data_IF_822067655110
#
_entry.id   IF_822067655110
#
_cell.length_a   1.000
_cell.length_b   1.000
_cell.length_c   1.000
_cell.angle_alpha   90.00
_cell.angle_beta   90.00
_cell.angle_gamma   90.00
#
_symmetry.space_group_name_H-M   'P 1'
#
loop_
_entity.id
_entity.type
_entity.pdbx_description
1 polymer ?
#
# COMPACT_ATOMS: atom_id res chain seq x y z
N UNK A 1 -11.03 27.77 10.11
CA UNK A 1 -10.54 27.32 11.45
C UNK A 1 -11.77 27.78 12.58
N UNK A 2 -11.87 28.47 12.84
CA UNK A 2 -12.67 29.36 14.12
C UNK A 2 -14.08 28.72 14.22
N UNK A 3 -14.85 28.74 13.01
CA UNK A 3 -16.48 28.19 13.39
C UNK A 3 -16.27 26.90 13.55
N UNK A 4 -14.95 26.09 13.23
CA UNK A 4 -14.98 24.93 13.36
C UNK A 4 -14.64 24.39 14.98
N UNK A 5 -13.45 25.29 16.10
CA UNK A 5 -13.86 25.74 17.34
C UNK A 5 -15.02 25.90 18.02
N UNK A 6 -15.68 26.89 17.36
CA UNK A 6 -16.65 27.37 18.01
C UNK A 6 -17.94 26.13 17.95
N UNK A 7 -18.05 25.43 17.34
CA UNK A 7 -18.98 24.50 16.99
C UNK A 7 -18.54 23.24 17.69
N UNK A 8 -17.25 22.78 17.82
CA UNK A 8 -16.98 21.77 19.04
C UNK A 8 -17.12 22.02 20.37
N UNK A 9 -17.10 23.34 20.49
CA UNK A 9 -17.67 23.99 22.26
C UNK A 9 -18.93 23.71 22.13
N UNK A 10 -19.95 24.33 21.18
CA UNK A 10 -20.75 24.23 21.44
C UNK A 10 -21.49 22.21 21.62
N UNK A 11 -21.04 21.40 21.36
CA UNK A 11 -21.44 20.18 20.79
C UNK A 11 -20.79 19.33 22.41
N UNK A 12 -19.37 20.19 22.86
CA UNK A 12 -19.41 19.50 24.13
C UNK A 12 -20.21 20.02 25.27
N UNK A 13 -20.68 21.20 25.05
CA UNK A 13 -21.61 21.54 26.23
C UNK A 13 -22.99 21.09 26.13
N UNK A 14 -23.38 20.61 24.87
CA UNK A 14 -24.38 19.53 24.73
C UNK A 14 -24.14 17.94 24.89
N UNK A 15 -23.52 17.90 25.47
CA UNK A 15 -22.87 16.45 26.00
C UNK A 15 -22.26 15.55 24.91
N UNK A 16 -21.80 16.13 23.92
CA UNK A 16 -21.65 15.53 22.21
C UNK A 16 -19.82 14.97 22.70
N UNK A 17 -19.85 13.53 22.36
CA UNK A 17 -18.47 12.39 22.94
C UNK A 17 -17.80 12.95 21.48
N UNK A 18 -18.32 12.84 20.36
CA UNK A 18 -17.50 12.85 19.14
C UNK A 18 -18.34 13.79 18.16
N UNK A 19 -17.60 14.39 17.30
CA UNK A 19 -18.40 15.33 15.88
C UNK A 19 -17.57 14.87 14.43
N UNK A 20 -18.60 14.51 13.79
CA UNK A 20 -18.46 14.63 12.04
C UNK A 20 -18.05 16.20 12.03
N UNK A 21 -16.85 16.33 10.81
CA UNK A 21 -16.60 17.31 10.31
C UNK A 21 -16.32 17.24 8.62
N UNK A 22 -17.00 17.84 8.31
CA UNK A 22 -17.51 17.74 6.63
C UNK A 22 -16.16 18.32 6.16
N UNK A 23 -15.21 17.59 4.96
CA UNK A 23 -14.15 18.41 4.12
C UNK A 23 -14.84 18.38 2.72
N UNK A 24 -15.02 19.16 1.95
CA UNK A 24 -15.22 18.72 0.00
C UNK A 24 -13.45 19.54 -0.18
N UNK A 25 -12.52 19.91 0.36
CA UNK A 25 -11.39 20.31 -0.12
C UNK A 25 -10.17 20.46 1.18
N UNK A 26 -9.23 20.32 0.20
CA UNK A 26 -8.41 20.15 1.08
C UNK A 26 -7.96 21.33 2.26
N UNK A 27 -8.08 22.23 1.96
CA UNK A 27 -8.49 23.43 2.66
C UNK A 27 -9.23 23.44 4.32
N UNK A 28 -10.11 22.51 4.12
CA UNK A 28 -10.81 22.07 4.87
C UNK A 28 -10.28 21.15 6.03
N UNK A 29 -9.67 20.44 5.25
CA UNK A 29 -8.29 19.35 6.18
C UNK A 29 -7.51 20.29 7.03
N UNK A 30 -6.85 21.00 6.25
CA UNK A 30 -6.03 21.69 7.31
C UNK A 30 -6.89 23.04 8.43
N UNK A 31 -7.75 23.19 8.31
CA UNK A 31 -8.58 24.23 9.23
C UNK A 31 -9.27 23.21 10.22
N UNK A 32 -9.20 21.79 9.72
CA UNK A 32 -9.89 20.89 11.17
C UNK A 32 -8.35 20.61 11.46
N UNK A 33 -7.21 20.36 11.05
CA UNK A 33 -5.67 20.25 11.37
C UNK A 33 -5.43 21.10 12.59
N UNK A 34 -5.90 22.33 12.16
CA UNK A 34 -5.41 23.60 13.33
C UNK A 34 -6.63 23.41 14.24
N UNK A 35 -7.97 23.14 13.89
CA UNK A 35 -9.24 23.13 15.05
C UNK A 35 -8.62 22.25 16.02
N UNK A 36 -8.19 21.01 15.44
CA UNK A 36 -8.05 20.12 16.44
C UNK A 36 -6.73 20.13 17.55
N UNK A 37 -6.01 21.24 17.51
CA UNK A 37 -4.44 21.47 18.20
C UNK A 37 -4.83 20.81 19.55
N UNK A 38 -5.99 21.40 20.28
CA UNK A 38 -5.70 20.98 21.87
C UNK A 38 -6.98 19.95 21.95
N UNK A 39 -7.03 18.91 21.46
CA UNK A 39 -7.52 17.57 21.54
C UNK A 39 -6.82 16.46 21.86
N UNK A 40 -7.12 15.91 22.82
CA UNK A 40 -6.01 14.73 23.23
C UNK A 40 -6.01 13.43 22.39
N UNK A 41 -7.38 13.89 21.71
CA UNK A 41 -7.47 12.41 20.68
C UNK A 41 -8.28 12.82 19.02
N UNK A 42 -7.75 12.48 18.22
CA UNK A 42 -8.32 13.02 16.83
C UNK A 42 -8.51 11.66 16.02
N UNK A 43 -10.05 10.90 15.57
CA UNK A 43 -9.78 10.17 14.50
C UNK A 43 -10.27 10.58 13.10
N UNK A 44 -9.85 9.68 12.35
CA UNK A 44 -9.95 9.99 10.89
C UNK A 44 -9.60 8.91 9.67
N UNK A 45 -9.31 9.45 8.79
CA UNK A 45 -8.44 8.91 7.31
C UNK A 45 -7.10 9.18 7.27
N UNK A 46 -6.35 9.42 6.43
CA UNK A 46 -5.43 10.06 6.49
C UNK A 46 -5.05 11.55 6.18
N UNK A 47 -6.29 12.17 5.64
CA UNK A 47 -6.61 13.17 5.73
C UNK A 47 -6.53 14.07 6.34
N UNK A 48 -7.27 13.65 7.77
CA UNK A 48 -7.64 14.57 8.77
C UNK A 48 -5.89 14.88 9.53
N UNK A 49 -5.07 14.11 9.18
CA UNK A 49 -3.76 14.46 9.55
C UNK A 49 -3.03 15.54 9.02
N UNK A 50 -3.41 16.04 7.62
CA UNK A 50 -2.49 16.61 6.97
C UNK A 50 -2.27 18.22 7.21
N UNK A 51 -3.18 18.72 8.31
CA UNK A 51 -2.77 20.01 9.22
C UNK A 51 -2.28 19.51 10.46
N UNK A 52 -2.29 18.60 10.85
CA UNK A 52 -1.76 18.42 12.34
C UNK A 52 -0.49 18.54 12.11
N UNK A 53 0.91 18.54 11.42
CA UNK A 53 2.18 18.96 11.81
C UNK A 53 1.94 20.15 11.99
N UNK A 54 1.32 21.18 11.69
CA UNK A 54 1.49 22.37 11.23
C UNK A 54 1.34 23.28 12.85
N UNK A 55 0.87 22.79 13.75
CA UNK A 55 -0.14 23.14 14.90
C UNK A 55 1.69 22.74 15.85
N UNK A 56 2.28 21.63 15.49
CA UNK A 56 3.45 21.51 16.35
C UNK A 56 4.72 22.62 15.62
N UNK A 57 5.08 22.94 14.68
CA UNK A 57 5.43 23.69 13.96
C UNK A 57 4.90 25.24 14.53
N UNK A 58 3.68 25.82 14.12
CA UNK A 58 3.63 26.92 14.91
C UNK A 58 3.92 26.90 16.88
N UNK A 59 4.07 25.65 17.30
CA UNK A 59 4.53 26.32 18.59
C UNK A 59 5.84 25.75 18.72
N UNK A 60 6.75 25.83 17.64
CA UNK A 60 8.10 25.57 17.70
C UNK A 60 8.54 24.49 18.46
N UNK A 61 7.62 23.13 18.13
CA UNK A 61 7.62 21.79 18.81
C UNK A 61 8.30 20.88 17.83
N UNK A 62 8.61 21.49 16.72
CA UNK A 62 8.54 20.52 15.35
C UNK A 62 9.31 21.35 14.57
N UNK A 63 10.91 21.34 14.20
CA UNK A 63 11.40 21.59 13.27
C UNK A 63 11.16 21.21 11.79
N UNK A 64 11.36 22.50 10.65
CA UNK A 64 11.19 22.32 9.56
C UNK A 64 12.33 21.33 9.10
N UNK A 65 12.65 19.83 9.13
CA UNK A 65 13.22 19.10 8.79
C UNK A 65 13.11 18.96 7.30
N UNK A 66 14.63 18.23 6.57
CA UNK A 66 14.71 18.10 5.02
C UNK A 66 13.73 16.84 4.96
N UNK A 67 12.83 16.86 3.48
CA UNK A 67 12.53 15.70 2.73
C UNK A 67 13.79 14.09 3.14
N UNK A 68 13.40 13.16 3.62
CA UNK A 68 14.56 12.18 3.23
C UNK A 68 14.79 11.78 2.20
N UNK A 69 15.93 10.88 1.53
CA UNK A 69 16.22 10.96 0.49
C UNK A 69 16.00 9.48 0.36
N UNK A 70 15.82 9.51 -1.42
CA UNK A 70 14.70 8.11 -1.70
C UNK A 70 15.67 6.68 -1.34
N UNK A 71 14.86 5.57 -1.06
CA UNK A 71 15.36 4.31 -0.89
C UNK A 71 17.09 3.80 -1.46
N UNK A 72 18.09 3.20 -0.52
CA UNK A 72 19.04 2.88 -1.18
C UNK A 72 19.13 1.33 -1.54
N UNK A 73 18.15 1.07 -1.22
CA UNK A 73 18.45 -0.90 -2.00
C UNK A 73 18.28 -1.12 -3.71
N UNK A 74 19.30 -1.83 -3.27
CA UNK A 74 19.69 -2.49 -4.69
C UNK A 74 19.46 -3.98 -5.04
N UNK A 75 18.83 -3.73 -6.13
CA UNK A 75 18.31 -5.59 -6.43
C UNK A 75 17.56 -6.11 -7.24
N UNK A 76 16.86 -6.69 -7.33
CA UNK A 76 15.47 -7.45 -8.34
C UNK A 76 14.00 -6.57 -7.80
N UNK A 77 13.50 -6.24 -9.15
CA UNK A 77 12.06 -5.69 -8.88
C UNK A 77 11.44 -6.43 -9.07
N UNK A 78 10.41 -6.55 -7.93
CA UNK A 78 8.97 -7.24 -8.28
C UNK A 78 7.61 -6.21 -7.87
N UNK A 79 6.44 -6.68 -8.56
CA UNK A 79 5.13 -5.81 -8.61
C UNK A 79 4.46 -7.76 -8.17
N UNK A 80 3.70 -7.67 -7.09
CA UNK A 80 2.88 -8.00 -6.66
C UNK A 80 1.57 -7.67 -6.35
N UNK A 81 0.54 -8.61 -6.85
CA UNK A 81 -1.11 -7.32 -7.41
C UNK A 81 -1.77 -8.69 -6.72
N UNK A 82 -2.28 -8.64 -5.93
CA UNK A 82 -3.50 -9.67 -5.33
C UNK A 82 -4.83 -8.68 -5.58
N UNK A 83 -5.14 -7.10 -5.94
CA UNK A 83 -5.71 -6.31 -5.77
C UNK A 83 -7.19 -6.65 -7.01
N UNK A 84 -7.90 -7.18 -6.83
CA UNK A 84 -9.00 -6.92 -8.18
C UNK A 84 -9.88 -5.38 -8.37
N UNK A 85 -8.92 -4.72 -7.88
CA UNK A 85 -9.77 -3.03 -8.20
C UNK A 85 -9.21 -2.72 -9.96
N UNK A 86 -10.54 -1.72 -10.18
CA UNK A 86 -10.35 -1.22 -11.04
C UNK A 86 -8.87 -0.79 -11.71
N UNK A 87 -8.31 0.18 -10.81
CA UNK A 87 -7.38 1.01 -10.74
C UNK A 87 -5.70 -0.45 -10.99
N UNK A 88 -6.07 -1.48 -10.26
CA UNK A 88 -4.85 -2.78 -10.51
C UNK A 88 -5.02 -2.88 -11.76
N UNK A 89 -5.95 -3.42 -12.07
CA UNK A 89 -6.32 -4.10 -13.56
C UNK A 89 -5.62 -3.18 -14.03
N UNK A 90 -6.23 -1.92 -14.63
CA UNK A 90 -5.03 -0.96 -15.13
C UNK A 90 -3.87 -0.70 -15.63
N UNK A 91 -3.28 -0.94 -13.98
CA UNK A 91 -2.10 -0.90 -13.61
C UNK A 91 -1.11 -2.33 -14.22
N UNK A 92 -2.15 -3.57 -14.45
CA UNK A 92 -1.32 -4.77 -14.47
C UNK A 92 -1.29 -4.83 -15.90
N UNK A 93 -2.58 -4.43 -16.33
CA UNK A 93 -2.11 -3.89 -18.05
C UNK A 93 -1.49 -3.32 -19.10
N UNK A 94 -1.03 -1.85 -18.31
CA UNK A 94 -0.09 -1.25 -18.46
C UNK A 94 1.48 -2.08 -18.61
N UNK A 95 1.74 -2.38 -17.20
CA UNK A 95 2.71 -3.14 -16.95
C UNK A 95 3.15 -4.42 -17.63
N UNK A 96 2.11 -5.23 -18.56
CA UNK A 96 2.30 -6.53 -18.94
C UNK A 96 3.15 -6.04 -19.93
N UNK A 97 3.21 -4.48 -20.96
CA UNK A 97 3.75 -4.55 -22.08
C UNK A 97 5.78 -4.30 -21.96
N UNK A 98 5.72 -4.20 -20.51
CA UNK A 98 7.23 -4.17 -20.70
C UNK A 98 7.79 -4.78 -19.39
N UNK A 99 7.04 -5.43 -18.30
CA UNK A 99 7.18 -6.33 -17.57
C UNK A 99 6.76 -7.99 -17.65
N UNK A 100 8.26 -8.62 -17.46
CA UNK A 100 7.38 -10.49 -17.94
C UNK A 100 6.92 -10.78 -16.38
N UNK A 101 5.52 -11.14 -16.84
CA UNK A 101 4.37 -11.31 -16.14
C UNK A 101 4.07 -12.85 -15.69
N UNK A 102 3.52 -13.35 -14.60
CA UNK A 102 3.46 -14.51 -14.30
C UNK A 102 1.89 -14.16 -13.90
N UNK A 103 0.93 -15.28 -14.29
CA UNK A 103 -0.47 -15.28 -13.69
C UNK A 103 -0.85 -16.05 -12.30
N UNK A 104 -1.20 -15.81 -11.62
CA UNK A 104 -1.33 -16.60 -10.62
C UNK A 104 -3.13 -17.46 -10.57
N UNK A 105 -3.12 -18.87 -11.31
CA UNK A 105 -4.10 -19.71 -11.41
C UNK A 105 -4.90 -20.29 -10.32
N UNK A 106 -6.16 -19.19 -9.71
CA UNK A 106 -6.27 -19.64 -8.33
C UNK A 106 -7.04 -21.39 -8.36
N UNK A 107 -7.38 -21.64 -9.34
CA UNK A 107 -7.72 -23.39 -9.14
C UNK A 107 -6.80 -24.21 -9.27
N UNK A 108 -5.58 -23.86 -9.54
CA UNK A 108 -4.37 -24.82 -9.55
C UNK A 108 -4.22 -24.13 -7.80
N UNK A 109 -3.61 -22.95 -7.40
CA UNK A 109 -3.53 -22.53 -6.36
C UNK A 109 -4.77 -23.55 -4.94
N UNK A 110 -5.96 -23.50 -5.46
CA UNK A 110 -7.22 -24.43 -4.91
C UNK A 110 -6.80 -25.75 -4.31
N UNK A 111 -6.15 -26.48 -6.25
CA UNK A 111 -5.70 -28.09 -6.09
C UNK A 111 -4.26 -28.27 -5.40
N UNK A 112 -3.66 -27.34 -4.28
CA UNK A 112 -2.84 -27.50 -3.46
C UNK A 112 -1.37 -27.70 -4.99
N UNK A 113 -1.71 -27.25 -5.78
CA UNK A 113 -0.24 -26.76 -6.18
C UNK A 113 0.59 -25.76 -5.92
N UNK A 114 2.33 -25.97 -6.12
CA UNK A 114 3.01 -25.46 -5.01
C UNK A 114 3.14 -24.23 -6.49
N UNK A 115 2.31 -23.12 -6.62
CA UNK A 115 2.56 -21.87 -7.72
C UNK A 115 3.87 -21.25 -7.47
N UNK A 116 4.11 -21.21 -5.92
CA UNK A 116 5.36 -20.11 -5.69
C UNK A 116 6.73 -20.79 -5.65
N UNK A 117 6.80 -22.31 -6.24
CA UNK A 117 7.70 -22.64 -6.56
C UNK A 117 7.77 -22.22 -7.83
N UNK A 118 6.73 -22.98 -8.42
CA UNK A 118 6.51 -22.57 -10.28
C UNK A 118 7.01 -20.91 -10.23
N UNK A 119 6.20 -19.84 -9.75
CA UNK A 119 6.38 -18.50 -10.12
C UNK A 119 8.19 -18.58 -9.60
N UNK A 120 8.84 -18.93 -8.61
CA UNK A 120 10.12 -18.30 -8.56
C UNK A 120 10.95 -19.31 -9.28
N UNK A 121 10.68 -20.64 -9.83
CA UNK A 121 11.37 -20.88 -10.77
C UNK A 121 11.30 -20.68 -12.33
N UNK A 122 9.88 -19.61 -12.48
CA UNK A 122 10.16 -18.76 -14.00
C UNK A 122 10.76 -17.34 -13.80
N UNK A 123 10.83 -17.09 -12.21
CA UNK A 123 11.62 -15.90 -12.30
C UNK A 123 13.14 -16.09 -12.26
N UNK A 124 13.85 -16.82 -12.06
CA UNK A 124 15.44 -17.49 -11.88
C UNK A 124 16.63 -16.54 -12.91
N UNK A 125 15.74 -16.13 -14.04
CA UNK A 125 16.88 -15.24 -14.94
C UNK A 125 16.20 -13.97 -15.28
N UNK A 126 15.39 -13.22 -14.26
CA UNK A 126 14.60 -12.35 -14.80
C UNK A 126 15.10 -11.22 -13.86
N UNK A 127 15.89 -9.64 -13.96
CA UNK A 127 15.77 -8.79 -13.30
C UNK A 127 14.30 -8.32 -12.33
N UNK A 128 13.57 -8.69 -13.37
CA UNK A 128 12.13 -7.88 -12.93
C UNK A 128 11.31 -8.65 -13.44
N UNK A 129 10.09 -8.65 -12.38
CA UNK A 129 8.82 -9.65 -12.59
C UNK A 129 7.66 -8.92 -12.09
N UNK A 130 6.22 -9.35 -12.72
CA UNK A 130 4.99 -8.75 -12.13
C UNK A 130 4.36 -10.17 -11.52
N UNK A 131 3.90 -10.32 -10.54
CA UNK A 131 2.93 -11.18 -10.42
C UNK A 131 1.50 -11.10 -10.15
N UNK A 132 0.68 -11.59 -10.38
CA UNK A 132 -0.65 -11.18 -10.51
C UNK A 132 -1.84 -12.27 -10.14
N UNK A 133 -2.82 -12.45 -9.22
CA UNK A 133 -3.70 -12.71 -9.68
C UNK A 133 -5.33 -12.25 -9.33
N UNK A 134 -5.04 -10.86 -9.64
CA UNK A 134 -6.10 -10.06 -10.01
C UNK A 134 -7.01 -10.12 -11.49
N UNK A 135 -8.22 -10.49 -11.61
CA UNK A 135 -9.15 -10.92 -12.65
C UNK A 135 -10.38 -9.98 -12.47
N UNK A 136 -11.13 -10.02 -13.47
CA UNK A 136 -12.25 -9.42 -13.54
C UNK A 136 -13.45 -9.72 -12.74
N UNK A 137 -14.44 -8.68 -12.55
CA UNK A 137 -15.38 -9.62 -11.15
C UNK A 137 -16.39 -10.45 -11.22
N UNK A 138 -16.23 -10.96 -12.65
CA UNK A 138 -16.92 -12.40 -12.74
C UNK A 138 -16.18 -13.52 -12.61
N UNK A 139 -14.79 -13.20 -13.37
CA UNK A 139 -13.88 -14.08 -13.17
C UNK A 139 -13.66 -14.83 -12.03
N UNK A 140 -13.42 -13.46 -11.12
CA UNK A 140 -13.51 -14.36 -9.55
C UNK A 140 -14.60 -14.33 -8.97
N UNK A 141 -15.43 -14.21 -9.14
CA UNK A 141 -17.19 -14.58 -8.81
C UNK A 141 -17.50 -16.45 -9.06
N UNK A 142 -16.71 -16.50 -10.55
CA UNK A 142 -16.77 -18.01 -10.92
C UNK A 142 -15.89 -19.11 -10.15
N UNK A 143 -14.98 -18.11 -9.67
CA UNK A 143 -13.63 -19.15 -8.66
C UNK A 143 -14.27 -19.38 -7.54
N UNK A 144 -14.69 -18.08 -6.83
CA UNK A 144 -15.78 -17.94 -5.60
C UNK A 144 -16.82 -19.09 -5.27
N UNK A 145 -17.22 -19.04 -6.58
CA UNK A 145 -18.40 -19.64 -6.27
C UNK A 145 -18.28 -21.39 -5.93
N UNK A 146 -17.36 -22.01 -6.88
CA UNK A 146 -16.39 -23.34 -6.96
C UNK A 146 -16.01 -24.03 -5.97
N UNK A 147 -15.29 -23.17 -5.05
CA UNK A 147 -14.27 -23.26 -3.86
C UNK A 147 -14.40 -22.43 -2.73
N UNK A 148 -15.41 -21.97 -2.64
CA UNK A 148 -15.48 -20.71 -1.36
C UNK A 148 -14.41 -19.47 -1.15
N UNK A 149 -15.81 -18.67 -1.10
CA UNK A 149 -14.75 -17.28 -1.17
C UNK A 149 -13.68 -16.66 -0.87
N UNK A 150 -13.62 -17.34 0.85
CA UNK A 150 -12.67 -17.04 1.89
C UNK A 150 -11.28 -17.93 1.66
N UNK A 151 -12.00 -18.99 1.13
CA UNK A 151 -10.35 -19.92 1.16
C UNK A 151 -10.01 -19.78 -0.06
N UNK A 152 -10.10 -19.32 -1.17
CA UNK A 152 -9.72 -19.41 -2.35
C UNK A 152 -8.70 -18.04 -1.95
N UNK A 153 -9.40 -16.87 -1.58
CA UNK A 153 -8.20 -15.34 -1.02
C UNK A 153 -7.22 -15.50 -0.32
N UNK A 154 -7.15 -16.41 1.07
CA UNK A 154 -6.40 -16.57 1.45
C UNK A 154 -5.35 -17.46 1.07
N UNK A 155 -5.43 -18.56 0.45
CA UNK A 155 -4.68 -19.52 -0.21
C UNK A 155 -3.95 -18.76 -1.33
N UNK A 156 -4.77 -17.50 -2.18
CA UNK A 156 -3.34 -17.05 -3.18
C UNK A 156 -3.04 -15.32 -2.56
N UNK A 157 -3.07 -14.92 -1.51
CA UNK A 157 -2.70 -14.31 -0.44
C UNK A 157 -1.15 -15.05 0.05
N UNK A 158 -1.29 -16.55 1.03
CA UNK A 158 -0.43 -16.74 1.21
C UNK A 158 0.48 -17.53 0.29
N UNK A 159 -0.30 -17.83 -1.43
CA UNK A 159 1.12 -18.30 -2.36
C UNK A 159 1.61 -16.95 -2.62
N UNK A 160 1.25 -15.46 -2.78
CA UNK A 160 1.75 -14.42 -3.07
C UNK A 160 2.63 -14.09 -2.10
N UNK A 161 2.54 -13.83 -0.37
CA UNK A 161 3.30 -13.78 0.57
C UNK A 161 4.99 -14.50 0.27
N UNK A 162 4.58 -15.82 -0.23
CA UNK A 162 5.47 -16.99 -0.25
C UNK A 162 6.43 -16.67 -1.34
N UNK A 163 5.96 -15.97 -2.63
CA UNK A 163 6.47 -15.62 -3.83
C UNK A 163 7.37 -14.45 -3.61
N UNK A 164 6.41 -13.66 -2.67
CA UNK A 164 8.00 -12.00 -2.03
C UNK A 164 8.75 -12.89 -1.38
N UNK A 165 8.69 -13.49 0.07
CA UNK A 165 9.94 -14.20 0.43
C UNK A 165 10.97 -14.69 -0.26
N UNK A 166 10.21 -15.46 -1.26
CA UNK A 166 11.48 -16.74 -2.04
C UNK A 166 12.22 -15.35 -3.01
N UNK A 167 11.93 -14.63 -3.51
CA UNK A 167 12.67 -13.55 -4.81
C UNK A 167 13.40 -12.54 -3.96
N UNK A 168 12.89 -12.33 -2.24
CA UNK A 168 13.86 -11.71 -2.02
C UNK A 168 15.40 -12.34 -0.76
N UNK A 169 14.94 -13.84 -0.91
CA UNK A 169 15.56 -14.92 -0.82
C UNK A 169 16.72 -15.22 -2.08
N UNK A 170 16.04 -14.86 -3.14
CA UNK A 170 16.71 -14.83 -4.47
C UNK A 170 17.23 -13.49 -4.91
N UNK A 171 17.23 -12.46 -4.06
CA UNK A 171 18.12 -11.07 -4.70
C UNK A 171 17.18 -10.17 -4.67
N UNK A 172 15.81 -9.89 -4.75
CA UNK A 172 14.81 -9.24 -5.11
C UNK A 172 14.66 -8.00 -3.53
N UNK A 173 15.21 -6.64 -4.20
CA UNK A 173 15.27 -5.96 -2.83
C UNK A 173 14.32 -5.03 -2.90
N UNK A 174 13.64 -4.37 -4.60
CA UNK A 174 12.56 -3.60 -4.64
C UNK A 174 11.40 -4.46 -4.84
N UNK A 175 10.37 -3.88 -3.87
CA UNK A 175 9.14 -4.49 -4.01
C UNK A 175 7.78 -3.46 -4.11
N UNK A 176 7.06 -3.60 -5.10
CA UNK A 176 6.01 -2.84 -4.92
C UNK A 176 4.60 -4.00 -4.94
N UNK A 177 3.64 -4.06 -3.94
CA UNK A 177 2.70 -4.69 -3.42
C UNK A 177 1.64 -3.62 -3.74
N UNK A 178 0.34 -4.42 -4.53
CA UNK A 178 -1.25 -3.73 -4.93
C UNK A 178 -1.89 -4.76 -4.14
N UNK A 179 -2.80 -4.19 -2.82
CA UNK A 179 -3.55 -4.46 -2.42
C UNK A 179 -3.21 -4.83 -0.77
N UNK A 180 -4.78 -4.44 -0.11
CA UNK A 180 -3.82 -3.99 1.38
C UNK A 180 -3.68 -5.92 2.23
N UNK A 181 -5.00 -6.77 2.11
CA UNK A 181 -4.43 -8.06 2.76
C UNK A 181 -3.68 -8.69 2.15
N UNK A 182 -3.01 -8.65 0.66
CA UNK A 182 -1.97 -9.10 -0.17
C UNK A 182 -0.26 -8.03 0.35
N UNK A 183 -1.01 -6.72 1.16
CA UNK A 183 0.59 -6.15 1.56
C UNK A 183 0.96 -7.13 2.96
N UNK A 184 0.15 -6.71 3.78
CA UNK A 184 -0.62 -7.31 5.25
C UNK A 184 0.11 -8.77 5.04
N UNK A 185 0.28 -9.65 4.65
CA UNK A 185 0.77 -10.96 3.93
C UNK A 185 2.42 -10.90 3.38
N UNK A 186 2.59 -10.26 3.02
CA UNK A 186 4.04 -9.97 2.44
C UNK A 186 4.82 -9.66 3.25
N UNK A 187 4.52 -8.17 3.92
CA UNK A 187 5.17 -7.68 5.30
C UNK A 187 5.03 -8.50 6.62
N UNK A 188 4.53 -9.36 6.99
CA UNK A 188 3.87 -10.31 8.21
C UNK A 188 5.56 -11.32 7.32
N UNK A 189 4.59 -12.23 6.26
CA UNK A 189 5.94 -13.19 5.58
C UNK A 189 7.46 -12.91 5.49
N UNK A 190 7.60 -11.50 5.17
CA UNK A 190 8.66 -11.32 5.55
C UNK A 190 9.80 -10.18 6.57
N UNK A 191 8.59 -10.58 7.58
CA UNK A 191 9.26 -10.33 9.18
C UNK A 191 9.35 -8.79 9.60
N UNK A 192 8.76 -7.88 8.57
CA UNK A 192 9.52 -6.42 8.47
C UNK A 192 8.61 -5.88 9.75
N UNK A 193 9.08 -5.56 10.57
CA UNK A 193 8.69 -5.00 12.09
C UNK A 193 8.53 -3.60 11.71
N UNK A 194 9.17 -2.57 10.83
CA UNK A 194 9.06 -1.17 11.05
C UNK A 194 9.29 -0.96 9.62
N UNK A 195 9.10 0.42 9.21
CA UNK A 195 9.34 0.73 7.87
C UNK A 195 9.87 2.41 8.07
N UNK A 196 10.99 2.89 7.30
CA UNK A 196 11.27 4.24 7.25
C UNK A 196 10.27 4.84 5.68
N UNK A 197 9.88 5.87 6.30
CA UNK A 197 8.49 6.49 5.03
C UNK A 197 9.62 7.42 4.30
N UNK A 198 9.63 7.42 3.04
CA UNK A 198 9.97 8.44 1.94
C UNK A 198 9.44 8.76 0.97
N UNK A 199 9.48 9.97 -0.28
CA UNK A 199 8.50 10.27 -0.82
C UNK A 199 7.45 9.85 -1.11
N UNK A 200 6.56 10.48 -1.47
CA UNK A 200 5.20 9.58 -2.49
C UNK A 200 5.89 9.17 -3.98
N UNK A 201 5.22 8.09 -4.07
CA UNK A 201 5.45 7.57 -5.54
C UNK A 201 3.82 8.27 -6.11
N UNK A 202 2.69 8.35 -5.35
CA UNK A 202 1.78 8.75 -5.87
C UNK A 202 0.90 9.24 -4.74
N UNK A 203 -0.06 10.40 -4.60
CA UNK A 203 -0.98 10.48 -3.31
C UNK A 203 -1.34 9.78 -2.43
N UNK A 204 -0.70 9.81 -1.47
CA UNK A 204 -1.18 8.41 -0.07
C UNK A 204 0.16 6.92 -0.21
N UNK A 205 0.41 7.13 -1.20
CA UNK A 205 1.76 5.62 -1.77
C UNK A 205 3.20 6.16 -1.42
N UNK A 206 3.64 6.25 -0.53
CA UNK A 206 5.07 5.91 -0.40
C UNK A 206 6.09 5.14 -0.61
N UNK A 207 6.78 5.14 -0.87
CA UNK A 207 8.26 4.36 -1.07
C UNK A 207 8.64 4.25 0.54
N UNK A 208 8.79 3.45 0.83
CA UNK A 208 9.10 2.55 2.21
C UNK A 208 10.29 2.16 2.34
N UNK A 209 11.03 2.28 3.51
CA UNK A 209 12.49 1.28 3.60
C UNK A 209 11.83 0.20 4.88
N UNK A 210 12.43 -1.06 5.12
CA UNK A 210 12.57 -2.12 5.87
C UNK A 210 13.70 -1.62 6.94
N UNK A 211 13.19 -1.79 7.92
CA UNK A 211 14.35 -1.47 8.99
C UNK A 211 14.45 -2.78 9.27
N UNK A 212 15.71 -3.30 9.49
CA UNK A 212 16.69 -4.12 9.75
C UNK A 212 17.90 -4.90 8.45
N UNK A 213 17.43 -6.63 8.42
CA UNK A 213 18.08 -6.84 7.26
C UNK A 213 17.14 -7.92 6.82
N UNK A 214 16.54 -8.42 5.44
CA UNK A 214 17.39 -7.37 4.61
C UNK A 214 17.12 -5.90 4.39
N UNK A 215 17.22 -4.91 4.04
CA UNK A 215 16.97 -3.89 3.94
C UNK A 215 16.26 -3.95 2.47
N UNK A 216 15.16 -3.58 2.16
CA UNK A 216 13.65 -3.89 1.04
C UNK A 216 13.36 -2.25 0.55
N UNK A 217 13.42 -1.53 -0.15
CA UNK A 217 12.51 -0.92 -0.65
C UNK A 217 11.00 -1.27 -0.77
N UNK A 218 9.62 -1.09 -0.51
CA UNK A 218 8.48 -1.41 -0.22
C UNK A 218 7.71 -0.32 -1.09
N UNK A 219 6.91 -0.70 -1.66
CA UNK A 219 5.88 0.47 -2.09
C UNK A 219 4.51 -0.49 -1.71
N UNK A 220 3.52 -0.14 -0.69
CA UNK A 220 2.41 -0.70 -0.07
C UNK A 220 1.74 -0.28 -0.79
N UNK A 221 0.27 -0.64 -1.80
CA UNK A 221 -0.08 0.19 -2.53
C UNK A 221 -1.66 -0.11 -2.28
N UNK A 222 -2.85 0.43 -2.03
CA UNK A 222 -4.04 0.03 -1.91
C UNK A 222 -5.03 -0.30 -3.13
N UNK A 223 -5.51 -0.97 -3.20
CA UNK A 223 -6.55 -1.11 -4.69
C UNK A 223 -6.76 -0.23 -5.33
N UNK A 224 -7.05 0.94 -4.96
CA UNK A 224 -7.56 1.93 -5.87
C UNK A 224 -6.40 3.07 -5.91
N UNK A 225 -5.41 2.92 -5.60
CA UNK A 225 -4.71 4.36 -5.64
C UNK A 225 -3.67 4.21 -6.58
N UNK A 226 -3.36 4.97 -7.42
CA UNK A 226 -2.20 5.65 -8.03
C UNK A 226 -3.01 5.91 -9.51
N UNK A 227 -2.17 6.47 -10.24
CA UNK A 227 -2.25 6.24 -11.94
C UNK A 227 -2.23 5.46 -12.81
N UNK A 228 -2.20 5.07 -13.85
CA UNK A 228 -1.91 4.09 -14.76
C UNK A 228 -0.79 3.04 -15.02
N UNK A 229 0.12 4.07 -14.61
CA UNK A 229 2.03 4.06 -15.06
C UNK A 229 2.22 3.63 -14.01
N UNK A 230 1.60 3.45 -12.57
CA UNK A 230 2.30 3.50 -11.02
C UNK A 230 3.46 2.99 -11.19
N UNK A 231 3.25 1.41 -11.15
CA UNK A 231 4.43 0.74 -11.47
C UNK A 231 5.50 1.38 -12.22
N UNK A 232 5.82 1.51 -13.37
CA UNK A 232 7.17 2.24 -14.05
C UNK A 232 6.94 3.25 -13.19
N UNK A 233 6.68 4.32 -12.76
CA UNK A 233 6.78 5.32 -12.20
C UNK A 233 7.35 4.79 -10.93
N UNK A 234 6.93 3.89 -9.71
CA UNK A 234 7.37 3.34 -8.48
C UNK A 234 8.86 2.97 -8.67
N UNK A 235 9.43 2.50 -9.88
CA UNK A 235 10.52 1.76 -10.37
C UNK A 235 11.72 3.16 -10.57
N UNK A 236 11.48 3.81 -11.19
CA UNK A 236 11.90 5.12 -12.22
C UNK A 236 12.30 5.85 -10.82
N UNK A 237 11.84 6.11 -9.65
CA UNK A 237 12.66 7.19 -8.93
C UNK A 237 13.43 5.98 -7.77
N UNK A 238 13.53 5.05 -8.08
CA UNK A 238 14.83 4.36 -7.74
C UNK A 238 16.01 4.46 -8.37
N UNK A 239 17.26 3.85 -7.90
CA UNK A 239 18.61 4.03 -8.15
C UNK A 239 18.54 2.85 -9.08
#
# INVERSE_FOLDING_TARGET
ERAIRDAFARLEDEGKAFAVVDAISDAHLFDIGRACRDLALVTGGSGVAIGLPDNFRAAGLLSSGAAAAAPTARGGEAVIAGSCSRATLGQIAHMQRSFPSFRLDPFAVAAGKDIAAEALDWAKDKARSLFFSSDEPDAVRAAQDRHGRMEIGAALEAAQAKIAQDLVAAGTRRLVVAGGETSGAVVETLGVKALRIWPEIDPGVPWCESLGAPQLALALKSGNFGAEDFFDEAFAMLP
#
